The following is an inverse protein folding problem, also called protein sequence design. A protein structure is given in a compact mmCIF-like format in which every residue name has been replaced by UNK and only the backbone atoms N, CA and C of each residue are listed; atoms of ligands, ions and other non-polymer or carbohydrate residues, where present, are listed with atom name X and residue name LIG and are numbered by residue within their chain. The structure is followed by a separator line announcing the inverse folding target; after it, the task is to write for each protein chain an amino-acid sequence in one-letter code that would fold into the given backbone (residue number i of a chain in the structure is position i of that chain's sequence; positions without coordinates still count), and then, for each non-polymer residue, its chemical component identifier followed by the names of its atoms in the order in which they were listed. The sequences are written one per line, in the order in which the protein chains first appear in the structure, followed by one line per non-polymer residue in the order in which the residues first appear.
data_IF_252199084862
#
_entry.id   IF_252199084862
#
_cell.length_a   1.000
_cell.length_b   1.000
_cell.length_c   1.000
_cell.angle_alpha   90.00
_cell.angle_beta   90.00
_cell.angle_gamma   90.00
#
_symmetry.space_group_name_H-M   'P 1'
#
loop_
_entity.id
_entity.type
_entity.pdbx_description
1 polymer ?
#
# COMPACT_ATOMS: atom_id res chain seq x y z
N UNK A 1 -4.97 -3.22 17.91
CA UNK A 1 -5.07 -1.84 17.61
C UNK A 1 -5.26 -2.18 16.32
N UNK A 2 -6.07 -1.37 15.82
CA UNK A 2 -7.11 -1.35 14.60
C UNK A 2 -6.33 0.34 13.68
N UNK A 3 -6.07 -0.31 12.83
CA UNK A 3 -5.60 0.96 11.50
C UNK A 3 -5.95 0.70 10.33
N UNK A 4 -6.56 2.07 9.61
CA UNK A 4 -7.05 2.33 8.05
C UNK A 4 -6.13 2.61 7.31
N UNK A 5 -5.46 1.71 6.35
CA UNK A 5 -4.46 2.22 5.41
C UNK A 5 -5.28 2.38 3.80
N UNK A 6 -5.09 3.23 3.12
CA UNK A 6 -5.19 3.22 1.75
C UNK A 6 -4.54 2.97 1.00
N UNK A 7 -4.82 1.83 0.13
CA UNK A 7 -4.20 1.37 -0.81
C UNK A 7 -4.44 1.57 -1.95
N UNK A 8 -3.67 1.59 -3.25
CA UNK A 8 -3.71 1.97 -4.61
C UNK A 8 -2.57 0.86 -5.53
N UNK A 9 -3.32 0.77 -6.36
CA UNK A 9 -3.00 0.03 -7.15
C UNK A 9 -2.39 0.37 -8.59
N UNK A 10 -0.73 0.03 -8.68
CA UNK A 10 0.52 1.30 -9.55
C UNK A 10 -0.47 0.42 -10.58
N UNK A 11 -0.87 1.66 -11.85
CA UNK A 11 -1.41 1.62 -13.02
C UNK A 11 -2.75 1.81 -12.90
N UNK A 12 -3.26 1.41 -11.86
CA UNK A 12 -4.83 1.95 -12.62
C UNK A 12 -5.11 3.27 -11.75
N UNK A 13 -6.34 4.20 -12.26
CA UNK A 13 -6.78 5.48 -11.78
C UNK A 13 -7.05 5.56 -10.19
N UNK A 14 -6.31 6.84 -9.75
CA UNK A 14 -6.21 6.70 -8.35
C UNK A 14 -7.47 6.74 -7.53
N UNK A 15 -8.57 7.31 -8.71
CA UNK A 15 -10.19 6.90 -8.30
C UNK A 15 -10.83 5.64 -7.44
N UNK A 16 -9.71 4.57 -7.98
CA UNK A 16 -9.83 3.56 -7.71
C UNK A 16 -9.25 2.76 -6.07
N UNK A 17 -8.18 4.09 -5.51
CA UNK A 17 -7.87 3.73 -4.66
C UNK A 17 -9.03 3.12 -3.08
N UNK A 18 -8.39 2.09 -2.46
CA UNK A 18 -9.59 1.66 -1.31
C UNK A 18 -8.93 1.55 0.05
N UNK A 19 -9.47 1.31 0.99
CA UNK A 19 -9.07 0.95 1.91
C UNK A 19 -9.14 -0.71 2.92
N UNK A 20 -8.42 -0.75 3.11
CA UNK A 20 -8.39 -1.85 4.43
C UNK A 20 -7.92 -1.54 5.71
N UNK A 21 -8.76 -2.62 6.44
CA UNK A 21 -8.51 -2.41 7.82
C UNK A 21 -7.49 -3.56 8.10
N UNK A 22 -6.62 -3.61 9.26
CA UNK A 22 -5.95 -4.45 9.54
C UNK A 22 -5.68 -4.03 11.71
N UNK A 23 -5.08 -4.80 12.14
CA UNK A 23 -4.72 -4.73 13.23
C UNK A 23 -3.44 -4.85 13.11
N UNK A 24 -2.64 -3.61 14.08
CA UNK A 24 -1.31 -3.53 14.05
C UNK A 24 -0.31 -4.05 14.56
N UNK A 25 -1.03 -5.76 15.56
CA UNK A 25 -0.44 -6.77 15.72
C UNK A 25 -0.28 -7.56 14.58
N UNK A 26 -0.77 -7.36 13.59
CA UNK A 26 -0.70 -8.37 12.23
C UNK A 26 0.68 -7.75 11.44
N UNK A 27 0.72 -8.42 10.27
CA UNK A 27 1.83 -9.06 9.38
C UNK A 27 1.76 -8.26 8.21
N UNK A 28 2.96 -7.96 7.43
CA UNK A 28 2.23 -7.43 6.00
C UNK A 28 1.83 -8.29 5.15
N UNK A 29 2.33 -9.92 5.67
CA UNK A 29 1.67 -10.73 4.69
C UNK A 29 0.23 -11.08 5.36
N UNK A 30 -0.22 -10.63 5.71
CA UNK A 30 -1.67 -10.35 6.21
C UNK A 30 -2.46 -9.36 5.67
N UNK A 31 -1.70 -8.60 5.33
CA UNK A 31 -1.98 -6.83 4.87
C UNK A 31 -2.16 -7.49 3.23
N UNK A 32 -1.00 -8.15 2.63
CA UNK A 32 -1.46 -8.67 1.45
C UNK A 32 -2.47 -9.87 1.20
N UNK A 33 -2.91 -10.73 2.06
CA UNK A 33 -4.11 -11.54 1.87
C UNK A 33 -5.48 -10.57 1.72
N UNK A 34 -5.40 -9.63 2.70
CA UNK A 34 -6.85 -8.45 2.78
C UNK A 34 -7.05 -8.11 1.63
N UNK A 35 -5.42 -7.44 1.01
CA UNK A 35 -6.05 -6.70 -0.19
C UNK A 35 -6.00 -8.08 -1.68
N UNK A 36 -5.37 -8.72 -1.81
CA UNK A 36 -5.44 -9.74 -2.39
C UNK A 36 -7.06 -10.48 -2.53
N UNK A 37 -7.72 -10.70 -1.25
CA UNK A 37 -8.99 -11.18 -1.45
C UNK A 37 -10.53 -10.01 -2.12
N UNK A 38 -9.20 -8.67 -1.52
CA UNK A 38 -10.99 -7.57 -1.75
C UNK A 38 -10.27 -6.99 -3.42
N UNK A 39 -9.42 -7.49 -3.98
CA UNK A 39 -8.90 -7.37 -5.19
C UNK A 39 -8.50 -8.50 -6.10
N UNK A 40 -9.06 -9.63 -5.76
CA UNK A 40 -9.32 -10.78 -6.74
C UNK A 40 -9.44 -10.60 -7.78
N UNK A 41 -10.18 -10.39 -8.62
CA UNK A 41 -10.27 -10.13 -9.84
C UNK A 41 -9.75 -9.07 -10.85
N UNK A 42 -9.61 -8.43 -9.97
CA UNK A 42 -8.50 -6.69 -10.45
C UNK A 42 -6.87 -7.15 -10.18
N UNK A 43 -6.55 -8.29 -9.54
CA UNK A 43 -4.98 -8.43 -9.73
C UNK A 43 -4.53 -9.60 -10.02
N UNK A 44 -3.49 -9.50 -11.27
CA UNK A 44 -3.04 -11.11 -12.12
C UNK A 44 -2.23 -11.43 -11.09
N UNK A 45 -2.05 -11.69 -10.09
CA UNK A 45 -1.53 -12.39 -8.99
C UNK A 45 -1.79 -13.64 -8.79
N UNK A 46 -1.03 -14.98 -8.54
CA UNK A 46 -1.48 -16.22 -8.47
C UNK A 46 -1.62 -16.33 -6.67
N UNK A 47 -1.05 -15.54 -6.17
CA UNK A 47 -1.09 -15.89 -4.66
C UNK A 47 -0.64 -14.52 -4.02
N UNK A 48 -0.92 -14.05 -2.72
CA UNK A 48 -1.08 -13.14 -1.90
C UNK A 48 0.54 -12.44 -1.86
N UNK A 49 1.72 -13.43 -1.63
CA UNK A 49 2.72 -13.66 -1.01
C UNK A 49 3.53 -13.00 -2.63
N UNK A 50 2.82 -12.73 -3.76
CA UNK A 50 3.54 -12.21 -5.02
C UNK A 50 3.46 -10.88 -5.08
N UNK A 51 2.57 -10.42 -4.23
CA UNK A 51 2.16 -8.80 -4.20
C UNK A 51 3.43 -8.21 -3.46
N UNK A 52 3.80 -7.33 -4.37
CA UNK A 52 5.01 -5.95 -3.38
C UNK A 52 3.98 -5.03 -3.13
N UNK A 53 4.40 -4.41 -1.84
CA UNK A 53 3.89 -3.33 -1.27
C UNK A 53 4.53 -2.19 -1.28
N UNK A 54 4.31 -1.23 -1.41
CA UNK A 54 5.31 -0.01 -0.88
C UNK A 54 4.52 0.68 0.00
N UNK A 55 5.42 1.23 0.80
CA UNK A 55 5.00 2.62 2.71
C UNK A 55 5.44 3.26 1.27
N UNK A 56 4.37 4.44 0.87
CA UNK A 56 4.73 5.66 0.49
C UNK A 56 4.28 6.93 1.03
N UNK A 57 5.16 7.91 1.72
CA UNK A 57 4.73 9.00 2.79
C UNK A 57 4.40 10.16 1.17
N UNK A 58 2.70 10.60 1.64
CA UNK A 58 2.82 11.92 0.97
C UNK A 58 1.64 12.57 1.47
N UNK A 59 2.48 13.23 1.80
CA UNK A 59 1.70 15.05 2.50
C UNK A 59 0.80 15.40 1.75
N UNK A 60 0.05 16.24 2.74
CA UNK A 60 -1.26 16.79 1.85
C UNK A 60 -0.71 18.09 1.15
N UNK A 61 0.41 18.47 1.05
CA UNK A 61 1.20 19.78 0.05
C UNK A 61 2.25 19.41 -1.01
N UNK A 62 2.35 17.66 -0.66
CA UNK A 62 3.01 16.99 -1.44
C UNK A 62 2.87 16.89 -3.15
N UNK A 63 2.74 18.34 -3.94
CA UNK A 63 1.89 18.38 -5.09
C UNK A 63 2.50 17.42 -5.89
N UNK A 64 3.57 17.38 -6.04
CA UNK A 64 5.03 16.58 -7.08
C UNK A 64 4.22 14.86 -6.53
N UNK A 65 4.29 14.66 -5.62
CA UNK A 65 4.08 12.78 -5.42
C UNK A 65 2.82 12.94 -5.79
N UNK A 66 1.81 13.66 -5.57
CA UNK A 66 0.21 13.72 -5.90
C UNK A 66 0.34 13.87 -7.52
N UNK A 67 1.11 14.62 -8.21
CA UNK A 67 0.86 14.53 -9.52
C UNK A 67 2.02 13.37 -10.25
N UNK A 68 2.37 12.38 -9.60
CA UNK A 68 3.31 11.51 -10.39
C UNK A 68 2.28 10.11 -10.09
N UNK A 69 1.57 9.87 -8.73
CA UNK A 69 0.57 9.44 -8.64
C UNK A 69 -0.20 9.71 -9.44
N UNK A 70 -1.24 10.67 -9.79
CA UNK A 70 -2.11 10.85 -10.79
C UNK A 70 -1.79 10.55 -12.16
N UNK A 71 -0.59 10.52 -12.26
CA UNK A 71 -0.25 9.93 -13.95
C UNK A 71 0.65 8.91 -14.06
N UNK A 72 -0.05 7.70 -13.23
CA UNK A 72 0.19 6.47 -13.25
C UNK A 72 1.52 6.16 -13.47
N UNK A 73 2.42 7.21 -12.86
CA UNK A 73 4.21 6.68 -13.53
C UNK A 73 4.64 5.07 -13.39
N UNK A 74 4.73 4.78 -13.45
CA UNK A 74 5.30 3.34 -13.03
C UNK A 74 6.11 2.90 -11.83
N UNK A 75 6.72 4.14 -12.04
CA UNK A 75 8.06 3.97 -11.05
C UNK A 75 8.11 4.81 -9.46
N UNK A 76 7.83 3.74 -8.59
CA UNK A 76 7.45 3.75 -7.21
C UNK A 76 9.10 4.66 -6.44
N UNK A 77 10.09 4.45 -7.34
CA UNK A 77 11.50 5.25 -6.80
C UNK A 77 11.30 7.00 -6.76
N UNK A 78 10.36 7.35 -7.46
CA UNK A 78 9.46 8.84 -7.65
C UNK A 78 8.75 9.81 -6.50
N UNK A 79 8.40 8.42 -5.90
CA UNK A 79 7.35 8.19 -4.68
C UNK A 79 8.49 8.10 -3.14
N UNK A 80 9.64 7.63 -3.30
CA UNK A 80 10.32 7.39 -2.14
C UNK A 80 10.08 6.00 -1.20
N UNK A 81 9.30 5.18 -2.43
CA UNK A 81 8.84 4.37 -1.75
C UNK A 81 9.33 3.45 -1.15
N UNK A 82 9.10 2.95 0.32
CA UNK A 82 10.31 1.73 0.80
C UNK A 82 9.43 0.15 0.48
N UNK A 83 9.92 -0.37 0.20
CA UNK A 83 9.61 -1.83 -0.24
C UNK A 83 9.47 -2.46 1.54
N UNK A 84 7.74 -3.00 1.58
CA UNK A 84 7.38 -3.79 3.04
C UNK A 84 7.67 -5.24 3.18
N UNK A 85 8.66 -5.59 3.46
CA UNK A 85 9.06 -7.13 3.39
C UNK A 85 7.34 -7.96 4.61
N UNK A 86 7.59 -9.17 3.85
CA UNK A 86 6.03 -9.97 4.38
C UNK A 86 6.52 -10.19 5.62
N UNK A 87 7.10 -10.36 6.30
CA UNK A 87 7.20 -10.66 8.00
C UNK A 87 7.57 -9.59 8.36
N UNK A 88 7.35 -8.55 8.36
CA UNK A 88 7.25 -7.23 8.84
C UNK A 88 5.49 -7.01 9.70
N UNK A 89 5.99 -6.99 10.84
CA UNK A 89 4.47 -6.22 11.38
C UNK A 89 3.55 -5.02 11.09
N UNK A 90 2.92 -5.01 11.16
CA UNK A 90 2.27 -3.23 10.75
C UNK A 90 2.71 -2.61 11.72
N UNK A 91 2.52 -2.79 13.07
CA UNK A 91 3.02 -1.80 13.99
C UNK A 91 4.37 -0.87 13.85
N UNK A 92 5.13 -1.72 13.15
CA UNK A 92 6.64 -1.41 12.65
C UNK A 92 6.87 -0.62 11.99
N UNK A 93 5.95 -1.15 10.55
CA UNK A 93 6.09 0.14 9.81
C UNK A 93 5.16 1.23 9.82
N UNK A 94 3.86 1.40 10.77
CA UNK A 94 3.12 2.76 11.22
C UNK A 94 3.46 3.02 12.00
N UNK A 95 4.26 2.81 13.29
CA UNK A 95 4.06 3.89 14.57
C UNK A 95 4.26 4.89 14.15
N UNK A 96 3.45 5.36 14.93
CA UNK A 96 3.07 7.35 15.16
C UNK A 96 4.55 7.64 15.69
N UNK A 97 5.49 7.85 15.35
CA UNK A 97 5.85 9.23 16.20
C UNK A 97 5.05 10.41 16.44
N UNK A 98 4.76 9.97 17.54
CA UNK A 98 3.78 11.16 18.02
C UNK A 98 4.19 12.66 17.95
#
# INVERSE_FOLDING_TARGET
MQITLKCFVLGENLSNSFKVKIDTGDTVLDLKKLIFEKKKNDITSKYPSELKLWKVDIGKDDEEKRKILRNQSRYTSELEGTELSPDESISKSWHSTG
#
